data_IF_383196713676
#
_entry.id   IF_383196713676
#
_cell.length_a   1.000
_cell.length_b   1.000
_cell.length_c   1.000
_cell.angle_alpha   90.00
_cell.angle_beta   90.00
_cell.angle_gamma   90.00
#
_symmetry.space_group_name_H-M   'P 1'
#
loop_
_entity.id
_entity.type
_entity.pdbx_description
1 polymer ?
#
# COMPACT_ATOMS: atom_id res chain seq x y z
N UNK A 1 -16.45 -23.18 2.83
CA UNK A 1 -16.07 -22.94 4.00
C UNK A 1 -15.56 -22.08 4.75
N UNK A 2 -16.61 -20.94 5.40
CA UNK A 2 -16.54 -19.80 5.92
C UNK A 2 -15.10 -19.03 7.45
N UNK A 3 -14.11 -19.24 7.09
CA UNK A 3 -13.25 -18.94 8.52
C UNK A 3 -13.79 -17.76 8.69
N UNK A 4 -14.37 -17.81 9.75
CA UNK A 4 -14.44 -16.18 11.15
C UNK A 4 -13.37 -15.47 11.65
N UNK A 5 -12.19 -14.98 10.52
CA UNK A 5 -11.20 -14.09 10.65
C UNK A 5 -11.21 -13.06 11.68
N UNK A 6 -11.53 -13.13 12.93
CA UNK A 6 -11.57 -12.05 13.84
C UNK A 6 -10.02 -10.74 13.57
N UNK A 7 -10.26 -9.84 13.13
CA UNK A 7 -9.15 -8.44 12.67
C UNK A 7 -9.52 -7.81 14.03
N UNK A 8 -7.98 -7.84 14.09
CA UNK A 8 -7.58 -6.59 15.21
C UNK A 8 -7.97 -5.27 15.48
N UNK A 9 -7.73 -5.44 14.04
CA UNK A 9 -7.80 -3.85 13.52
C UNK A 9 -8.97 -3.34 12.74
N UNK A 10 -9.28 -2.07 12.46
CA UNK A 10 -10.13 -1.25 11.10
C UNK A 10 -9.18 -1.55 10.28
N UNK A 11 -10.04 -1.72 9.02
CA UNK A 11 -9.29 -1.09 7.68
C UNK A 11 -9.67 -0.40 6.75
N UNK A 12 -8.96 0.71 6.34
CA UNK A 12 -9.44 1.44 5.57
C UNK A 12 -9.24 1.97 4.01
N UNK A 13 -10.58 1.69 3.75
CA UNK A 13 -10.21 2.22 1.56
C UNK A 13 -9.42 3.43 1.54
N UNK A 14 -8.51 3.48 1.08
CA UNK A 14 -7.94 4.44 0.51
C UNK A 14 -7.60 4.46 -1.20
N UNK A 15 -7.47 5.42 -2.13
CA UNK A 15 -6.30 5.08 -3.50
C UNK A 15 -5.34 5.82 -3.69
N UNK A 16 -4.02 5.82 -3.28
CA UNK A 16 -3.26 6.53 -4.03
C UNK A 16 -2.08 5.23 -4.95
N UNK A 17 -1.37 6.09 -5.84
CA UNK A 17 -0.05 5.04 -6.42
C UNK A 17 0.67 4.80 -5.67
N UNK A 18 1.26 3.82 -5.33
CA UNK A 18 2.56 3.11 -4.81
C UNK A 18 3.75 2.40 -5.37
N UNK A 19 5.08 3.07 -4.79
CA UNK A 19 6.18 2.54 -5.26
C UNK A 19 6.54 1.39 -4.10
N UNK A 20 6.93 -0.05 -4.87
CA UNK A 20 7.46 -0.52 -3.95
C UNK A 20 9.19 -1.46 -4.32
N UNK A 21 9.96 -1.45 -3.17
CA UNK A 21 11.23 -0.71 -3.31
C UNK A 21 11.86 -2.02 -2.15
N UNK A 22 12.62 -2.52 -3.12
CA UNK A 22 13.84 -3.40 -2.00
C UNK A 22 15.23 -3.32 -2.35
N UNK A 23 15.59 -2.99 -1.01
CA UNK A 23 16.59 -2.45 -0.97
C UNK A 23 17.24 -1.36 -1.37
N UNK A 24 16.13 -0.12 -1.39
CA UNK A 24 16.08 0.93 -2.40
C UNK A 24 16.02 1.10 -3.57
N UNK A 25 15.80 -0.02 -3.99
CA UNK A 25 15.60 -0.46 -5.65
C UNK A 25 14.14 -0.85 -6.13
N UNK A 26 13.52 0.06 -6.98
CA UNK A 26 12.05 -0.17 -7.60
C UNK A 26 12.06 -1.32 -8.03
N UNK A 27 11.28 -2.40 -7.73
CA UNK A 27 10.78 -3.75 -8.29
C UNK A 27 9.68 -3.47 -8.70
N UNK A 28 8.67 -2.44 -7.92
CA UNK A 28 6.96 -2.76 -8.81
C UNK A 28 6.74 -1.24 -8.64
N UNK A 29 5.33 -1.61 -9.03
CA UNK A 29 4.74 -0.17 -8.57
C UNK A 29 2.95 -0.91 -8.42
N UNK A 30 2.26 -0.02 -7.91
CA UNK A 30 0.66 -0.62 -7.44
C UNK A 30 -0.05 0.71 -7.54
N UNK A 31 -1.38 0.50 -6.80
CA UNK A 31 -2.58 1.39 -5.53
C UNK A 31 -2.56 1.00 -4.67
N UNK A 32 -2.38 1.87 -3.70
CA UNK A 32 -2.40 1.01 -2.10
C UNK A 32 -3.95 1.68 -2.49
N UNK A 33 -5.24 0.32 -2.21
CA UNK A 33 -6.08 0.56 -1.99
C UNK A 33 -7.17 0.12 -0.48
N UNK A 34 -6.04 -0.40 0.54
CA UNK A 34 -6.43 -0.43 1.69
C UNK A 34 -5.24 -0.28 2.94
N UNK A 35 -5.57 0.15 4.17
CA UNK A 35 -4.76 0.59 5.02
C UNK A 35 -5.08 0.58 6.37
N UNK A 36 -4.24 0.17 7.24
CA UNK A 36 -4.85 -0.19 8.89
C UNK A 36 -3.91 -0.10 9.70
N UNK A 37 -3.87 -0.28 10.65
CA UNK A 37 -2.77 0.11 11.97
C UNK A 37 -1.62 -0.53 11.98
N UNK A 38 -1.63 -1.94 11.64
CA UNK A 38 -0.58 -2.81 11.14
C UNK A 38 -0.01 -3.78 9.66
N UNK A 39 -1.06 -3.43 8.87
CA UNK A 39 -0.79 -3.57 7.31
C UNK A 39 -1.51 -2.84 6.15
N UNK A 40 -1.14 -2.94 5.27
CA UNK A 40 -1.89 -2.41 3.93
C UNK A 40 -2.10 -3.72 3.09
N UNK A 41 -3.03 -2.80 1.75
CA UNK A 41 -2.77 -4.02 0.73
C UNK A 41 -2.31 -3.48 -0.38
N UNK A 42 -2.15 -3.68 -1.62
CA UNK A 42 -1.64 -2.92 -2.66
C UNK A 42 -2.42 -3.72 -3.91
N UNK A 43 -3.18 -2.97 -4.41
CA UNK A 43 -3.85 -3.69 -5.99
C UNK A 43 -3.32 -3.41 -7.10
N UNK A 44 -3.45 -4.07 -8.29
CA UNK A 44 -2.88 -3.71 -9.76
C UNK A 44 -1.40 -3.79 -9.60
N UNK A 45 -0.93 -4.19 -9.06
CA UNK A 45 0.57 -4.84 -8.79
C UNK A 45 1.21 -4.78 -9.87
N UNK A 46 2.03 -4.24 -10.41
CA UNK A 46 2.76 -4.04 -11.89
C UNK A 46 4.21 -4.03 -11.82
N UNK A 47 5.03 -5.12 -12.39
CA UNK A 47 6.36 -5.09 -11.48
C UNK A 47 7.40 -4.12 -12.90
N UNK A 48 8.59 -3.43 -12.59
CA UNK A 48 9.65 -2.74 -13.07
C UNK A 48 9.82 -3.45 -14.40
N UNK A 49 10.21 -3.99 -14.85
CA UNK A 49 10.87 -4.69 -15.51
C UNK A 49 9.88 -6.35 -16.49
N UNK A 50 10.24 -6.40 -17.83
CA UNK A 50 9.76 -7.82 -18.15
C UNK A 50 9.41 -9.30 -17.66
N UNK A 51 10.65 -9.15 -16.67
CA UNK A 51 11.51 -10.14 -15.90
C UNK A 51 10.49 -9.93 -13.98
N UNK A 52 10.23 -10.26 -13.80
CA UNK A 52 9.03 -9.72 -12.48
C UNK A 52 10.26 -10.02 -11.56
N UNK A 53 10.58 -9.20 -10.52
CA UNK A 53 11.57 -9.71 -9.20
C UNK A 53 10.60 -10.45 -8.71
N UNK A 54 10.57 -11.72 -8.10
CA UNK A 54 9.83 -12.47 -8.05
C UNK A 54 9.30 -11.76 -6.07
N UNK A 55 8.42 -11.32 -6.02
CA UNK A 55 7.93 -10.97 -4.77
C UNK A 55 7.05 -12.10 -4.03
N UNK A 56 8.07 -12.42 -2.84
CA UNK A 56 7.51 -14.12 -1.72
C UNK A 56 7.28 -13.25 -0.81
N UNK A 57 5.75 -14.27 -0.34
CA UNK A 57 5.91 -14.20 1.04
C UNK A 57 6.78 -14.18 2.59
N UNK A 58 7.14 -13.47 2.99
CA UNK A 58 8.28 -13.30 3.54
C UNK A 58 9.31 -11.76 3.54
N UNK A 59 9.15 -11.34 2.51
CA UNK A 59 9.58 -10.69 1.99
C UNK A 59 10.15 -9.45 2.46
N UNK A 60 10.74 -9.14 3.07
CA UNK A 60 10.97 -7.26 3.65
C UNK A 60 11.19 -6.26 2.17
N UNK A 61 10.07 -5.25 2.17
CA UNK A 61 9.98 -4.19 1.12
C UNK A 61 9.46 -3.08 1.66
N UNK A 62 9.70 -2.11 1.19
CA UNK A 62 8.79 -0.45 1.33
C UNK A 62 7.95 -0.64 0.39
N UNK A 63 6.73 0.03 0.59
CA UNK A 63 5.73 0.55 0.54
C UNK A 63 5.64 2.03 0.29
N UNK A 64 6.14 2.83 -1.11
CA UNK A 64 6.16 4.54 -0.89
C UNK A 64 5.14 4.88 -1.21
N UNK A 65 3.84 5.60 -1.16
CA UNK A 65 2.35 5.99 -1.77
C UNK A 65 2.97 7.37 -2.09
N UNK A 66 2.09 7.79 -3.48
CA UNK A 66 2.72 9.28 -2.93
C UNK A 66 2.55 10.38 -2.51
N UNK A 67 3.41 10.90 -2.57
CA UNK A 67 2.52 12.17 -0.67
C UNK A 67 3.14 11.75 0.69
N UNK A 68 3.32 10.50 1.06
CA UNK A 68 3.12 9.83 2.34
C UNK A 68 4.10 9.84 2.42
N UNK A 69 4.90 9.61 3.91
CA UNK A 69 6.14 8.64 4.68
C UNK A 69 5.97 7.16 4.00
N UNK A 70 7.25 6.69 3.47
CA UNK A 70 7.62 5.45 3.26
C UNK A 70 6.87 4.02 4.49
N UNK A 71 6.64 2.78 4.20
CA UNK A 71 6.42 2.51 4.83
C UNK A 71 7.04 0.91 5.41
N UNK A 72 7.71 0.71 6.03
CA UNK A 72 8.60 -0.45 6.25
C UNK A 72 7.59 -1.84 6.70
N UNK A 73 7.21 -2.90 5.36
CA UNK A 73 6.39 -3.64 5.86
C UNK A 73 7.21 -5.36 5.25
N UNK A 74 6.95 -6.18 5.37
CA UNK A 74 6.58 -7.74 5.41
C UNK A 74 5.73 -8.18 4.52
N UNK A 75 5.67 -8.76 3.60
CA UNK A 75 4.61 -9.78 2.79
C UNK A 75 4.07 -10.55 3.38
N UNK A 76 2.95 -10.83 3.53
CA UNK A 76 1.74 -11.66 4.45
C UNK A 76 1.19 -13.19 3.23
N UNK A 77 0.68 -12.36 1.87
CA UNK A 77 0.51 -13.08 1.09
C UNK A 77 0.55 -12.29 -0.55
N UNK A 78 0.23 -13.05 -1.37
CA UNK A 78 0.53 -12.47 -2.82
C UNK A 78 -0.76 -13.45 -3.57
N UNK A 79 -1.20 -12.63 -4.64
CA UNK A 79 -2.43 -13.36 -5.60
C UNK A 79 -3.09 -12.42 -6.69
N UNK A 80 -2.73 -12.35 -7.66
CA UNK A 80 -3.54 -12.08 -8.45
C UNK A 80 -3.58 -10.45 -8.74
N UNK A 81 -2.13 -10.17 -8.90
CA UNK A 81 -1.55 -8.61 -9.25
C UNK A 81 -2.43 -7.97 -7.54
N UNK A 82 -2.28 -8.30 -6.74
CA UNK A 82 -2.68 -8.16 -5.19
C UNK A 82 -1.11 -8.58 -4.33
N UNK A 83 -0.53 -7.70 -3.23
CA UNK A 83 -0.34 -8.08 -2.46
C UNK A 83 -0.37 -7.18 -0.85
N UNK A 84 -0.92 -8.35 0.17
CA UNK A 84 -1.16 -7.72 1.47
C UNK A 84 0.56 -8.10 2.46
N UNK A 85 0.49 -6.79 2.74
CA UNK A 85 1.44 -6.65 4.05
C UNK A 85 1.38 -6.47 5.31
N UNK A 86 2.22 -6.84 6.06
CA UNK A 86 2.05 -6.37 7.56
C UNK A 86 3.26 -5.41 7.73
N UNK A 87 3.07 -3.99 8.57
CA UNK A 87 3.97 -3.39 8.81
C UNK A 87 4.89 -3.66 9.63
N UNK A 88 6.50 -3.38 9.89
CA UNK A 88 6.90 -3.45 10.71
C UNK A 88 6.85 -2.99 12.06
N UNK A 89 6.40 -1.96 11.95
CA UNK A 89 6.18 -0.56 13.41
C UNK A 89 4.46 -1.28 13.19
N UNK A 90 3.72 -0.88 14.25
CA UNK A 90 2.21 -0.09 13.87
C UNK A 90 2.41 1.01 13.80
N UNK A 91 1.20 1.84 12.91
CA UNK A 91 1.34 3.26 13.37
C UNK A 91 0.46 3.52 14.28
N UNK A 92 1.00 4.88 14.87
CA UNK A 92 0.17 5.56 15.70
C UNK A 92 -1.18 6.28 15.31
N UNK A 93 -2.22 6.27 15.96
CA UNK A 93 -3.80 6.74 15.69
C UNK A 93 -3.47 8.05 14.31
N UNK A 94 -2.52 8.62 15.00
CA UNK A 94 -2.25 10.27 13.85
C UNK A 94 -1.60 10.10 12.86
N UNK A 95 -0.58 8.98 12.73
CA UNK A 95 0.23 8.38 11.79
C UNK A 95 -1.61 7.71 10.46
N UNK A 96 -1.45 7.06 11.11
CA UNK A 96 -2.87 6.56 10.29
C UNK A 96 -3.49 7.27 9.77
N UNK A 97 -4.44 8.47 10.10
CA UNK A 97 -5.24 9.85 9.82
C UNK A 97 -4.42 10.20 9.15
N UNK A 98 -3.35 10.63 9.56
CA UNK A 98 -2.38 11.53 8.20
C UNK A 98 -2.74 10.47 7.14
N UNK A 99 -2.27 9.50 7.10
CA UNK A 99 -1.67 8.77 5.83
C UNK A 99 -3.00 8.21 4.92
N UNK A 100 -4.04 8.31 5.44
CA UNK A 100 -5.54 8.21 4.89
C UNK A 100 -5.90 9.44 4.51
N UNK A 101 -5.59 10.51 4.78
CA UNK A 101 -6.33 11.82 4.44
C UNK A 101 -5.33 12.26 3.24
N UNK A 102 -4.35 11.88 3.50
CA UNK A 102 -3.18 11.77 2.14
C UNK A 102 -3.47 11.28 1.00
N UNK A 103 -3.97 9.64 1.16
CA UNK A 103 -4.35 8.77 0.09
C UNK A 103 -5.56 9.21 -0.15
N UNK A 104 -6.31 9.69 0.00
CA UNK A 104 -7.71 10.51 0.11
C UNK A 104 -7.70 11.41 -1.12
N UNK A 105 -6.66 12.44 -0.80
CA UNK A 105 -6.12 13.53 -1.74
C UNK A 105 -6.55 14.84 -0.98
N UNK A 106 -6.64 14.78 0.54
CA UNK A 106 -6.83 15.74 1.18
C UNK A 106 -5.70 17.13 0.88
N UNK A 107 -4.58 16.52 0.76
CA UNK A 107 -3.18 17.86 0.54
C UNK A 107 -2.95 17.33 -0.90
N UNK A 108 -3.96 16.78 -2.14
CA UNK A 108 -3.26 17.35 -3.26
C UNK A 108 -3.99 18.60 -4.07
N UNK A 109 -2.94 19.41 -4.73
CA UNK A 109 -3.05 20.48 -5.51
C UNK A 109 -4.75 20.80 -6.20
N UNK A 110 -5.22 21.73 -6.19
CA UNK A 110 -6.51 21.49 -6.78
C UNK A 110 -6.24 21.67 -8.50
N UNK A 111 -5.09 21.48 -8.84
CA UNK A 111 -4.82 21.76 -10.41
C UNK A 111 -4.89 19.87 -10.59
N UNK A 112 -6.37 19.34 -11.19
CA UNK A 112 -6.57 18.62 -12.10
C UNK A 112 -7.48 18.16 -11.90
N UNK A 113 -8.86 18.87 -11.50
CA UNK A 113 -9.83 18.14 -11.52
C UNK A 113 -11.03 18.76 -13.02
N UNK A 114 -10.06 18.45 -14.11
CA UNK A 114 -10.63 18.76 -15.19
C UNK A 114 -11.65 17.82 -15.31
N UNK A 115 -12.81 17.67 -14.37
CA UNK A 115 -13.56 16.77 -14.94
C UNK A 115 -14.49 17.45 -16.03
N UNK A 116 -14.35 16.47 -17.28
CA UNK A 116 -14.44 17.03 -18.79
C UNK A 116 -16.01 16.92 -18.91
N UNK A 117 -16.50 17.89 -19.58
CA UNK A 117 -17.90 18.03 -20.33
C UNK A 117 -17.88 16.93 -21.02
#
# INVERSE_FOLDING_TARGET
MNTLRIRAHQRYAVRRRASILRDGNLVGTGLLVEVSQQGCRLGCVMPVDLVPADIANGDLLVVAADGAEPLDACVRWTGNGTLGFRLLQALHHHELDLLIRTCRGEFDTPEARDYGT
#
